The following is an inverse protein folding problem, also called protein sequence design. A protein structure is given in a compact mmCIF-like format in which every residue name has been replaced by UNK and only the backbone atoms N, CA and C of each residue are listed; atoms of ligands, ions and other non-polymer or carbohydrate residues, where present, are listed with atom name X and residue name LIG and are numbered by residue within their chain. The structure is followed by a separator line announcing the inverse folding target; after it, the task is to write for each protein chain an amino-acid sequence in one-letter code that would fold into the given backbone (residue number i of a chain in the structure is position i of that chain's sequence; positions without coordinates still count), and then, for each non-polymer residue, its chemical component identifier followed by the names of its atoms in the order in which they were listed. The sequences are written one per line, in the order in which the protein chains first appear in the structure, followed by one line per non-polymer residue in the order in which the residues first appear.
data_IF_509802575337
#
_entry.id   IF_509802575337
#
_cell.length_a   1.000
_cell.length_b   1.000
_cell.length_c   1.000
_cell.angle_alpha   90.00
_cell.angle_beta   90.00
_cell.angle_gamma   90.00
#
_symmetry.space_group_name_H-M   'P 1'
#
loop_
_entity.id
_entity.type
_entity.pdbx_description
1 polymer ?
#
# COMPACT_ATOMS: atom_id res chain seq x y z
N UNK A 1 21.61 24.52 12.40
CA UNK A 1 22.42 24.96 11.18
C UNK A 1 21.97 24.06 9.56
N UNK A 2 21.43 24.98 8.82
CA UNK A 2 20.49 24.08 7.66
C UNK A 2 21.70 24.17 6.38
N UNK A 3 21.90 22.47 6.67
CA UNK A 3 23.03 22.57 5.86
C UNK A 3 22.58 22.35 4.07
N UNK A 4 23.36 23.51 3.39
CA UNK A 4 23.02 23.30 1.86
C UNK A 4 23.65 22.32 1.02
N UNK A 5 23.34 21.44 0.38
CA UNK A 5 23.89 20.36 -0.41
C UNK A 5 24.88 20.81 -1.03
N UNK A 6 25.27 21.67 -2.02
CA UNK A 6 26.30 22.33 -2.28
C UNK A 6 27.00 23.45 -1.76
N UNK A 7 28.54 23.63 -1.81
CA UNK A 7 28.82 24.58 -1.26
C UNK A 7 28.65 25.62 -1.89
N UNK A 8 27.84 26.58 -1.46
CA UNK A 8 27.77 27.96 -1.86
C UNK A 8 28.04 29.14 -0.62
N UNK A 9 28.79 29.91 -1.51
CA UNK A 9 29.35 31.38 -1.09
C UNK A 9 28.09 32.45 -1.43
N UNK A 10 27.74 33.48 -0.41
CA UNK A 10 27.43 34.70 -0.31
C UNK A 10 28.27 35.74 -1.35
N UNK A 11 27.98 36.24 -2.07
CA UNK A 11 28.52 37.35 -2.40
C UNK A 11 28.11 39.03 -2.36
N UNK A 12 28.21 40.03 -1.82
CA UNK A 12 27.56 41.16 -2.13
C UNK A 12 27.62 41.72 -3.08
N UNK A 13 26.90 42.30 -3.86
CA UNK A 13 26.78 43.18 -5.22
C UNK A 13 25.82 44.54 -4.81
N UNK A 14 26.63 45.23 -5.50
CA UNK A 14 25.95 46.77 -5.07
C UNK A 14 25.05 46.72 -5.96
N UNK A 15 23.75 46.82 -5.79
CA UNK A 15 22.46 47.31 -6.93
C UNK A 15 22.94 48.76 -8.08
N UNK A 16 22.33 48.29 -9.02
CA UNK A 16 22.57 49.40 -10.41
C UNK A 16 23.70 49.52 -10.71
N UNK A 17 24.61 48.92 -10.50
CA UNK A 17 26.14 49.05 -10.71
C UNK A 17 26.29 48.76 -11.92
N UNK A 18 25.70 48.15 -13.43
CA UNK A 18 25.62 47.90 -14.59
C UNK A 18 26.07 46.07 -14.67
N UNK A 19 25.86 45.81 -13.69
CA UNK A 19 26.18 44.29 -14.09
C UNK A 19 25.03 43.21 -14.54
N UNK A 20 24.60 43.16 -15.65
CA UNK A 20 23.97 42.27 -16.36
C UNK A 20 22.68 41.37 -15.59
N UNK A 21 23.23 40.24 -15.36
CA UNK A 21 22.19 39.31 -14.60
C UNK A 21 22.18 40.07 -12.92
N UNK A 22 22.74 41.31 -12.34
CA UNK A 22 22.20 41.77 -11.15
C UNK A 22 20.58 42.53 -11.39
N UNK A 23 21.38 43.77 -12.50
CA UNK A 23 20.11 44.54 -13.34
C UNK A 23 18.59 43.35 -13.50
N UNK A 24 19.24 42.27 -14.81
CA UNK A 24 18.02 41.52 -15.06
C UNK A 24 16.73 41.04 -13.80
N UNK A 25 17.97 40.50 -12.65
CA UNK A 25 16.98 39.93 -11.32
C UNK A 25 16.77 41.35 -10.77
N UNK A 26 16.88 42.58 -10.64
CA UNK A 26 16.19 43.17 -10.36
C UNK A 26 15.26 44.08 -11.27
N UNK A 27 14.95 44.06 -12.37
CA UNK A 27 13.89 43.79 -13.23
C UNK A 27 12.94 43.02 -12.90
N UNK A 28 13.37 41.38 -13.28
CA UNK A 28 12.53 40.45 -12.60
C UNK A 28 11.54 40.98 -11.18
N UNK A 29 12.44 41.15 -9.83
CA UNK A 29 11.64 41.34 -9.29
C UNK A 29 10.83 42.69 -9.43
N UNK A 30 11.41 43.42 -10.20
CA UNK A 30 10.06 44.83 -10.35
C UNK A 30 8.62 43.99 -10.76
N UNK A 31 8.94 43.54 -12.04
CA UNK A 31 7.81 42.82 -12.80
C UNK A 31 7.01 41.99 -11.70
N UNK A 32 7.59 40.87 -10.95
CA UNK A 32 7.06 40.57 -10.01
C UNK A 32 6.19 41.02 -9.06
N UNK A 33 6.50 42.09 -8.55
CA UNK A 33 5.58 43.01 -7.86
C UNK A 33 4.81 43.97 -8.01
N UNK A 34 4.88 44.16 -9.55
CA UNK A 34 3.93 45.04 -10.28
C UNK A 34 2.88 43.70 -10.73
N UNK A 35 2.93 42.46 -10.69
CA UNK A 35 2.00 41.88 -10.96
C UNK A 35 0.69 42.10 -10.47
N UNK A 36 -0.43 41.83 -10.64
CA UNK A 36 -1.82 42.02 -10.25
C UNK A 36 -2.64 40.66 -10.79
N UNK A 37 -2.62 39.56 -9.42
CA UNK A 37 -3.43 38.75 -9.94
C UNK A 37 -3.16 37.88 -8.63
N UNK A 38 -3.97 36.54 -8.21
CA UNK A 38 -3.29 35.63 -6.70
C UNK A 38 -1.95 35.00 -7.71
N UNK A 39 -0.84 34.81 -6.67
CA UNK A 39 0.42 34.66 -6.69
C UNK A 39 -0.12 33.22 -7.93
N UNK A 40 0.95 33.25 -8.61
CA UNK A 40 1.32 31.68 -9.34
C UNK A 40 1.15 30.69 -8.54
N UNK A 41 0.44 29.53 -9.21
CA UNK A 41 0.54 28.44 -8.17
C UNK A 41 1.63 27.73 -8.47
N UNK A 42 3.01 28.28 -7.91
CA UNK A 42 4.03 27.57 -7.94
C UNK A 42 3.89 26.32 -7.38
N UNK A 43 3.79 25.26 -7.55
CA UNK A 43 4.11 23.79 -7.11
C UNK A 43 5.35 23.90 -6.39
N UNK A 44 5.24 24.55 -5.07
CA UNK A 44 5.85 24.54 -4.24
C UNK A 44 6.21 22.95 -3.54
N UNK A 45 5.47 22.40 -3.39
CA UNK A 45 5.70 20.86 -3.17
C UNK A 45 7.05 20.88 -2.84
N UNK A 46 7.63 20.84 -1.48
CA UNK A 46 8.78 20.11 -1.20
C UNK A 46 8.77 18.75 -1.38
N UNK A 47 9.53 19.15 -2.53
CA UNK A 47 9.32 17.41 -3.39
C UNK A 47 10.30 16.27 -2.44
N UNK A 48 9.90 16.13 -1.28
CA UNK A 48 10.09 14.84 -0.29
C UNK A 48 11.40 15.65 -0.23
N UNK A 49 11.64 16.02 0.57
CA UNK A 49 13.07 16.59 1.72
C UNK A 49 14.02 14.85 1.86
N UNK A 50 13.13 13.62 1.88
CA UNK A 50 13.23 12.54 1.80
C UNK A 50 14.06 11.93 0.63
N UNK A 51 13.75 12.36 -0.54
CA UNK A 51 13.97 12.07 -1.92
C UNK A 51 16.08 12.09 -1.85
N UNK A 52 16.50 12.99 -1.16
CA UNK A 52 18.02 13.12 -1.58
C UNK A 52 18.43 12.37 0.00
N UNK A 53 17.88 11.73 1.06
CA UNK A 53 18.64 11.80 2.02
C UNK A 53 19.05 10.11 2.09
N UNK A 54 18.74 9.36 0.41
CA UNK A 54 19.32 8.15 0.29
C UNK A 54 20.61 8.11 -0.49
N UNK A 55 20.72 8.77 -0.99
CA UNK A 55 22.01 9.10 -1.64
C UNK A 55 23.07 9.58 -0.56
N UNK A 56 23.01 10.70 0.25
CA UNK A 56 23.50 11.53 1.40
C UNK A 56 23.73 10.92 2.67
N UNK A 57 23.16 9.88 3.15
CA UNK A 57 23.50 10.01 4.43
C UNK A 57 24.95 9.58 4.74
N UNK A 58 25.74 10.31 5.22
CA UNK A 58 27.21 10.30 6.30
C UNK A 58 27.04 8.75 7.29
N UNK A 59 27.55 7.89 6.48
CA UNK A 59 27.77 6.41 6.97
C UNK A 59 28.17 6.78 9.01
N UNK A 60 29.10 8.12 8.76
CA UNK A 60 29.82 8.56 10.04
C UNK A 60 28.54 9.05 11.24
N UNK A 61 27.16 8.99 10.39
CA UNK A 61 26.36 9.95 11.26
C UNK A 61 25.23 8.88 11.14
N UNK A 62 25.22 8.04 11.08
CA UNK A 62 24.47 7.10 10.86
C UNK A 62 24.32 5.87 11.82
N UNK A 63 23.01 6.54 12.55
CA UNK A 63 22.47 5.44 14.01
C UNK A 63 21.90 4.21 13.13
N UNK A 64 22.11 2.87 13.94
CA UNK A 64 21.63 1.57 13.73
C UNK A 64 19.97 2.03 13.73
N UNK A 65 19.23 2.68 14.30
CA UNK A 65 17.40 3.20 14.58
C UNK A 65 17.41 3.89 12.81
N UNK A 66 18.40 4.55 12.31
CA UNK A 66 18.14 5.76 11.33
C UNK A 66 18.37 4.65 10.41
N UNK A 67 19.56 3.46 10.12
CA UNK A 67 19.53 2.55 8.77
C UNK A 67 18.34 1.72 9.12
N UNK A 68 17.99 0.65 10.16
CA UNK A 68 16.86 0.57 10.16
C UNK A 68 15.36 0.79 9.36
N UNK A 69 15.36 2.19 9.92
CA UNK A 69 14.01 2.92 9.84
C UNK A 69 13.85 2.77 7.79
N UNK A 70 14.98 3.46 7.26
CA UNK A 70 15.54 3.10 5.48
C UNK A 70 15.16 2.01 5.26
N UNK A 71 15.83 0.87 5.72
CA UNK A 71 15.76 -0.61 5.14
C UNK A 71 14.07 -0.92 5.49
N UNK A 72 14.02 -0.56 6.37
CA UNK A 72 12.28 -0.47 6.65
C UNK A 72 11.31 0.03 5.50
N UNK A 73 11.63 1.29 5.39
CA UNK A 73 11.03 1.97 4.45
C UNK A 73 11.52 1.05 2.46
N UNK A 74 12.74 1.15 2.12
CA UNK A 74 12.99 0.29 1.00
C UNK A 74 12.41 -0.46 0.96
N UNK A 75 12.13 -1.59 1.68
CA UNK A 75 11.51 -2.97 1.60
C UNK A 75 9.92 -2.88 2.08
N UNK A 76 9.01 -1.54 2.25
CA UNK A 76 7.88 -1.64 2.45
C UNK A 76 7.34 -0.95 1.08
N UNK A 77 8.42 -0.83 0.38
CA UNK A 77 7.59 -0.32 -1.43
C UNK A 77 7.00 -1.49 -2.52
N UNK A 78 7.59 -2.78 -1.37
CA UNK A 78 6.65 -3.71 -2.56
C UNK A 78 5.15 -3.85 -1.74
N UNK A 79 4.34 -3.85 -2.73
CA UNK A 79 2.50 -3.84 -1.92
C UNK A 79 2.57 -5.12 -1.18
N UNK A 80 2.32 -4.90 -0.01
CA UNK A 80 2.39 -5.97 1.22
C UNK A 80 0.83 -6.24 1.17
N UNK A 81 0.63 -7.56 0.10
CA UNK A 81 -0.47 -8.74 0.18
C UNK A 81 -1.63 -8.30 -0.86
N UNK A 82 -1.83 -8.45 -2.24
CA UNK A 82 -2.25 -8.24 -3.06
C UNK A 82 -4.10 -9.56 -3.19
N UNK A 83 -3.72 -10.49 -2.47
CA UNK A 83 -4.52 -11.34 -2.49
C UNK A 83 -5.72 -11.13 -1.19
N UNK A 84 -5.38 -10.70 -0.09
CA UNK A 84 -6.13 -9.65 1.25
C UNK A 84 -7.19 -8.51 0.58
N UNK A 85 -6.43 -8.25 0.32
CA UNK A 85 -7.00 -6.89 -0.34
C UNK A 85 -8.11 -7.16 -1.75
N UNK A 86 -7.59 -7.88 -2.64
CA UNK A 86 -8.60 -8.71 -3.19
C UNK A 86 -9.69 -9.40 -2.72
N UNK A 87 -9.75 -9.97 -1.76
CA UNK A 87 -10.52 -10.71 -0.89
C UNK A 87 -11.71 -9.67 0.29
N UNK A 88 -11.02 -8.87 0.29
CA UNK A 88 -11.69 -7.50 0.93
C UNK A 88 -12.70 -6.75 0.06
N UNK A 89 -12.32 -6.62 -1.18
CA UNK A 89 -12.94 -5.97 -2.31
C UNK A 89 -14.04 -6.47 -2.64
N UNK A 90 -13.76 -7.67 -2.48
CA UNK A 90 -14.93 -9.12 -2.98
C UNK A 90 -16.19 -8.97 -2.36
N UNK A 91 -15.87 -9.47 -1.21
CA UNK A 91 -16.68 -9.07 0.22
C UNK A 91 -17.61 -8.01 0.60
N UNK A 92 -16.78 -6.61 -0.32
CA UNK A 92 -17.47 -5.29 0.07
C UNK A 92 -18.41 -5.36 -1.27
N UNK A 93 -18.02 -5.67 -2.62
CA UNK A 93 -19.08 -5.57 -3.82
C UNK A 93 -19.94 -7.04 -3.21
N UNK A 94 -20.58 -8.13 -2.48
CA UNK A 94 -20.92 -9.16 -2.40
C UNK A 94 -22.14 -8.57 -1.33
N UNK A 95 -21.26 -7.42 -0.33
CA UNK A 95 -22.43 -7.09 0.43
C UNK A 95 -23.20 -5.94 0.21
N UNK A 96 -22.72 -5.26 -0.74
CA UNK A 96 -22.78 -4.06 -1.79
C UNK A 96 -24.56 -4.49 -2.66
N UNK A 97 -24.07 -5.85 -2.65
CA UNK A 97 -24.94 -6.23 -3.90
C UNK A 97 -26.33 -6.46 -3.19
N UNK A 98 -26.12 -7.07 -2.02
CA UNK A 98 -27.06 -8.15 -1.26
C UNK A 98 -27.94 -7.19 -0.51
N UNK A 99 -27.57 -6.06 0.18
CA UNK A 99 -27.87 -4.91 1.04
C UNK A 99 -27.90 -3.44 0.57
N UNK A 100 -27.59 -3.36 -0.89
CA UNK A 100 -27.02 -1.64 -1.17
C UNK A 100 -26.07 -0.81 -0.75
N UNK A 101 -25.74 -1.11 0.32
CA UNK A 101 -24.66 -0.76 1.15
C UNK A 101 -23.30 -1.15 0.98
N UNK A 102 -22.28 0.08 0.77
CA UNK A 102 -20.86 0.03 0.80
C UNK A 102 -20.17 -0.49 1.94
N UNK A 103 -19.84 -1.25 2.78
CA UNK A 103 -19.14 -1.53 4.13
C UNK A 103 -17.49 -0.41 3.97
N UNK A 104 -17.55 -0.06 4.79
CA UNK A 104 -15.94 0.08 5.32
C UNK A 104 -15.22 -1.38 5.92
N UNK A 105 -14.02 -1.42 5.36
CA UNK A 105 -13.55 -2.24 5.58
C UNK A 105 -13.55 -2.72 7.42
N UNK A 106 -13.59 -1.43 8.31
CA UNK A 106 -13.87 -1.34 9.49
C UNK A 106 -15.10 -2.39 10.10
N UNK A 107 -15.93 -2.56 8.88
CA UNK A 107 -17.54 -2.68 9.03
C UNK A 107 -17.86 -4.49 8.81
N UNK A 108 -16.70 -5.07 8.33
CA UNK A 108 -17.11 -6.48 7.60
C UNK A 108 -15.97 -6.75 9.17
N UNK A 109 -15.09 -6.03 9.61
CA UNK A 109 -14.56 -6.64 10.91
C UNK A 109 -15.35 -6.72 11.95
N UNK A 110 -16.05 -5.60 12.25
CA UNK A 110 -17.18 -5.78 13.27
C UNK A 110 -18.34 -6.79 13.14
N UNK A 111 -18.67 -6.31 12.25
CA UNK A 111 -19.74 -7.66 11.64
C UNK A 111 -19.39 -8.96 11.90
N UNK A 112 -17.87 -9.25 11.59
CA UNK A 112 -17.41 -11.23 11.58
C UNK A 112 -16.96 -11.07 13.01
N UNK A 113 -16.58 -10.21 14.27
CA UNK A 113 -16.34 -10.54 15.41
C UNK A 113 -17.80 -10.02 16.72
N UNK A 114 -18.92 -9.62 15.79
CA UNK A 114 -19.76 -9.96 16.53
C UNK A 114 -20.48 -11.05 17.59
N UNK A 115 -21.20 -11.05 18.87
CA UNK A 115 -21.61 -11.64 19.79
C UNK A 115 -22.56 -13.24 18.74
N UNK A 116 -23.31 -12.67 17.78
CA UNK A 116 -24.12 -13.47 16.91
C UNK A 116 -23.35 -14.25 16.23
N UNK A 117 -22.19 -14.66 16.03
CA UNK A 117 -21.33 -15.28 15.31
C UNK A 117 -20.56 -16.22 16.06
N UNK A 118 -20.53 -17.39 16.27
CA UNK A 118 -19.81 -18.11 17.04
C UNK A 118 -17.93 -17.88 16.33
N UNK A 119 -17.47 -17.84 17.41
CA UNK A 119 -15.95 -17.20 17.50
C UNK A 119 -15.07 -18.43 16.33
N UNK A 120 -15.31 -19.76 16.25
CA UNK A 120 -14.62 -20.62 15.17
C UNK A 120 -14.96 -20.35 14.09
N UNK A 121 -16.51 -19.91 13.52
CA UNK A 121 -16.48 -19.34 12.58
C UNK A 121 -16.36 -18.05 11.77
N UNK A 122 -16.22 -17.12 12.96
CA UNK A 122 -15.10 -15.95 12.44
C UNK A 122 -13.57 -15.72 12.71
N UNK A 123 -13.26 -16.87 13.39
CA UNK A 123 -11.64 -17.03 12.99
C UNK A 123 -11.90 -17.77 11.66
N UNK A 124 -12.53 -18.40 11.04
CA UNK A 124 -12.35 -19.09 10.07
C UNK A 124 -12.62 -18.42 8.76
N UNK A 125 -13.85 -17.53 8.48
CA UNK A 125 -13.80 -16.39 7.73
C UNK A 125 -12.66 -15.59 7.82
N UNK A 126 -11.98 -14.90 8.83
CA UNK A 126 -10.99 -14.06 9.03
C UNK A 126 -9.59 -14.78 8.47
N UNK A 127 -9.55 -16.01 8.41
CA UNK A 127 -8.61 -17.25 7.73
C UNK A 127 -8.59 -17.02 6.18
N UNK A 128 -10.06 -16.98 5.48
CA UNK A 128 -10.16 -17.04 4.11
C UNK A 128 -10.11 -15.71 3.73
N UNK A 129 -10.68 -14.35 4.20
CA UNK A 129 -10.56 -13.11 3.93
C UNK A 129 -8.66 -12.60 3.91
N UNK A 130 -8.19 -13.65 4.76
CA UNK A 130 -6.32 -13.21 4.58
C UNK A 130 -5.68 -14.12 4.28
N UNK A 131 -6.07 -15.12 2.90
CA UNK A 131 -5.79 -15.94 2.54
C UNK A 131 -4.88 -16.67 3.30
N UNK A 132 -4.97 -17.30 4.24
CA UNK A 132 -4.76 -18.11 5.94
C UNK A 132 -4.95 -19.47 5.46
N UNK A 133 -5.67 -20.10 4.34
CA UNK A 133 -6.07 -21.73 4.83
C UNK A 133 -4.82 -22.35 3.41
N UNK A 134 -4.87 -23.61 3.80
CA UNK A 134 -3.72 -23.89 3.06
C UNK A 134 -4.88 -25.00 2.14
N UNK A 135 -5.01 -24.63 0.57
CA UNK A 135 -5.49 -25.35 -0.05
C UNK A 135 -5.23 -24.89 -1.37
N UNK A 136 -4.98 -26.26 -2.22
CA UNK A 136 -5.11 -25.84 -3.64
C UNK A 136 -3.56 -25.37 -4.35
N UNK A 137 -3.71 -24.01 -4.56
CA UNK A 137 -2.67 -23.00 -4.70
C UNK A 137 -1.50 -22.82 -3.62
N UNK A 138 -1.78 -23.64 -2.29
CA UNK A 138 -0.66 -22.96 -1.26
C UNK A 138 0.47 -24.52 -1.93
N UNK A 139 -0.20 -25.68 -1.97
CA UNK A 139 0.35 -26.93 -2.00
C UNK A 139 1.06 -27.06 -3.60
N UNK A 140 0.61 -26.59 -4.58
CA UNK A 140 0.89 -26.18 -6.01
C UNK A 140 2.62 -25.57 -5.73
N UNK A 141 2.76 -24.78 -5.04
CA UNK A 141 3.97 -24.11 -5.42
C UNK A 141 4.99 -24.89 -3.43
N UNK A 142 4.80 -26.29 -3.46
CA UNK A 142 5.42 -26.94 -3.01
C UNK A 142 6.86 -27.79 -3.64
N UNK A 143 7.42 -27.76 -3.08
CA UNK A 143 8.85 -28.62 -3.79
C UNK A 143 8.54 -30.35 -3.81
N UNK A 144 8.17 -30.82 -3.03
CA UNK A 144 7.92 -32.70 -2.96
C UNK A 144 6.36 -32.48 -3.50
N UNK A 145 6.41 -33.42 -4.17
CA UNK A 145 5.19 -34.48 -5.54
C UNK A 145 4.76 -35.07 -4.35
N UNK A 146 4.30 -35.16 -3.28
CA UNK A 146 3.29 -35.77 -2.51
C UNK A 146 2.63 -34.74 -1.89
N UNK A 147 3.44 -33.75 -1.55
CA UNK A 147 2.55 -32.33 -1.11
C UNK A 147 2.22 -31.20 -1.95
N UNK A 148 2.48 -31.72 -3.68
CA UNK A 148 1.94 -30.87 -4.60
C UNK A 148 0.48 -31.62 -4.99
N UNK A 149 0.66 -32.94 -4.74
CA UNK A 149 -1.10 -33.68 -5.02
C UNK A 149 -1.57 -33.73 -4.53
N UNK A 150 -1.71 -32.65 -2.82
CA UNK A 150 -2.70 -32.11 -1.93
C UNK A 150 -3.25 -31.12 -2.62
N UNK A 151 -2.88 -30.04 -3.87
CA UNK A 151 -3.29 -29.57 -4.25
C UNK A 151 -4.97 -29.70 -5.24
N UNK A 152 -5.32 -31.02 -5.16
CA UNK A 152 -6.50 -31.24 -5.48
C UNK A 152 -7.57 -31.78 -4.43
N UNK A 153 -8.55 -31.70 -5.05
CA UNK A 153 -9.84 -31.78 -3.94
C UNK A 153 -10.00 -33.54 -4.66
N UNK A 154 -10.54 -34.09 -3.53
CA UNK A 154 -10.65 -35.87 -4.40
C UNK A 154 -11.94 -35.98 -5.32
N UNK A 155 -12.43 -35.08 -5.53
CA UNK A 155 -12.97 -34.96 -7.10
C UNK A 155 -12.24 -34.57 -8.11
N UNK A 156 -11.03 -34.21 -8.12
CA UNK A 156 -10.02 -33.91 -8.90
C UNK A 156 -10.06 -32.78 -9.40
N UNK A 157 -10.87 -31.96 -8.63
CA UNK A 157 -10.37 -30.54 -9.50
C UNK A 157 -9.19 -29.09 -8.19
N UNK A 158 -8.78 -28.54 -8.73
CA UNK A 158 -7.95 -27.89 -7.81
C UNK A 158 -8.75 -27.21 -6.92
N UNK A 159 -8.16 -27.18 -5.74
CA UNK A 159 -9.15 -27.29 -4.45
C UNK A 159 -8.67 -25.54 -3.92
N UNK A 160 -9.72 -25.30 -4.05
CA UNK A 160 -10.45 -24.07 -3.33
C UNK A 160 -11.04 -23.97 -2.51
N UNK A 161 -11.48 -22.64 -1.54
CA UNK A 161 -12.49 -22.40 -0.62
C UNK A 161 -13.87 -22.72 -1.14
N UNK A 162 -14.08 -21.82 -2.44
CA UNK A 162 -15.05 -22.26 -2.76
C UNK A 162 -15.81 -23.68 -3.64
N UNK A 163 -14.42 -24.22 -3.85
CA UNK A 163 -15.14 -25.17 -4.54
C UNK A 163 -15.60 -26.17 -3.73
N UNK A 164 -15.02 -26.03 -2.04
CA UNK A 164 -14.77 -27.27 -0.93
C UNK A 164 -16.28 -26.90 -0.14
N UNK A 165 -16.60 -25.24 0.23
CA UNK A 165 -17.72 -25.43 0.53
C UNK A 165 -19.03 -24.93 -0.44
N UNK A 166 -18.98 -24.77 -1.77
CA UNK A 166 -20.30 -24.77 -2.13
C UNK A 166 -19.95 -25.71 -3.41
N UNK A 167 -19.21 -25.88 -4.19
CA UNK A 167 -19.52 -26.39 -5.89
C UNK A 167 -19.31 -28.28 -5.60
N UNK A 168 -18.74 -28.00 -4.47
CA UNK A 168 -17.73 -30.18 -4.46
C UNK A 168 -19.05 -31.27 -4.42
N UNK A 169 -19.09 -32.07 -5.50
CA UNK A 169 -19.98 -32.69 -5.37
C UNK A 169 -20.02 -33.87 -4.51
N UNK A 170 -18.80 -34.03 -4.31
CA UNK A 170 -18.34 -35.87 -3.50
C UNK A 170 -18.79 -35.26 -1.96
N UNK A 171 -18.16 -33.95 -1.50
CA UNK A 171 -18.80 -33.54 0.04
C UNK A 171 -19.51 -33.04 -0.22
N UNK A 172 -20.99 -33.59 -0.77
CA UNK A 172 -22.09 -33.04 -1.39
C UNK A 172 -22.48 -31.20 -0.85
N UNK A 173 -21.49 -30.62 -0.80
CA UNK A 173 -21.59 -28.98 -0.70
C UNK A 173 -23.02 -28.39 -0.69
N UNK A 174 -23.10 -28.84 -2.11
CA UNK A 174 -24.66 -28.72 -2.84
C UNK A 174 -26.30 -28.74 -2.02
N UNK A 175 -26.22 -29.81 -1.13
CA UNK A 175 -27.33 -30.51 0.42
C UNK A 175 -26.70 -29.82 0.91
N UNK A 176 -25.73 -29.73 1.67
CA UNK A 176 -25.52 -28.85 2.86
C UNK A 176 -26.14 -27.52 2.66
N UNK A 177 -26.12 -26.42 1.56
CA UNK A 177 -27.26 -25.13 1.30
C UNK A 177 -28.19 -25.02 0.88
N UNK A 178 -28.75 -26.51 0.62
CA UNK A 178 -30.17 -26.25 0.49
C UNK A 178 -30.99 -25.94 1.75
N UNK A 179 -31.43 -24.58 2.23
CA UNK A 179 -31.96 -24.01 3.13
C UNK A 179 -33.82 -24.55 2.45
#
# INVERSE_FOLDING_TARGET
VRKQPYPTAFKWIKGHAGIEGNEEADLLAEEGANRKGPADNLNLKEENQLTHVHTSARLQAMTQKLAYGMIKQWNSAKPRNTKREENIKSAQKAIKQYTGLKPKEKDIWNGLFNKELPNNISEFIWKILHNRVKCGQFFANMKSEEWKSKQYCACGAIETIEHIIFECKLNKAKRTWKL
#
